data_IF_371497711871
#
_entry.id   IF_371497711871
#
_cell.length_a   1.000
_cell.length_b   1.000
_cell.length_c   1.000
_cell.angle_alpha   90.00
_cell.angle_beta   90.00
_cell.angle_gamma   90.00
#
_symmetry.space_group_name_H-M   'P 1'
#
loop_
_entity.id
_entity.type
_entity.pdbx_description
1 polymer ?
#
# COMPACT_ATOMS: atom_id res chain seq x y z
N UNK A 1 23.43 2.89 -52.07
CA UNK A 1 22.00 3.02 -50.65
C UNK A 1 22.42 1.05 -50.96
N UNK A 2 23.05 0.43 -49.82
CA UNK A 2 22.65 -0.81 -49.03
C UNK A 2 21.42 -0.88 -48.75
N UNK A 3 20.71 -1.58 -49.18
CA UNK A 3 19.11 -1.66 -48.95
C UNK A 3 19.55 -3.21 -48.09
N UNK A 4 19.48 -3.02 -46.61
CA UNK A 4 19.74 -4.97 -46.26
C UNK A 4 18.25 -5.44 -46.82
N UNK A 5 18.10 -6.80 -46.89
CA UNK A 5 16.86 -7.35 -47.48
C UNK A 5 16.15 -7.58 -46.28
N UNK A 6 14.68 -7.69 -46.49
CA UNK A 6 14.11 -7.93 -45.40
C UNK A 6 13.66 -8.95 -44.66
N UNK A 7 14.55 -10.31 -44.56
CA UNK A 7 14.26 -11.29 -43.93
C UNK A 7 15.52 -11.19 -43.15
N UNK A 8 16.80 -10.05 -43.10
CA UNK A 8 17.62 -9.75 -42.49
C UNK A 8 17.20 -8.76 -40.94
N UNK A 9 16.29 -7.99 -41.27
CA UNK A 9 15.43 -7.27 -40.27
C UNK A 9 14.79 -8.49 -39.20
N UNK A 10 13.92 -9.22 -40.01
CA UNK A 10 13.27 -10.15 -39.43
C UNK A 10 14.02 -11.29 -38.67
N UNK A 11 15.14 -11.65 -39.13
CA UNK A 11 16.27 -12.77 -38.17
C UNK A 11 16.41 -11.96 -36.94
N UNK A 12 16.93 -10.93 -37.15
CA UNK A 12 17.33 -10.25 -35.97
C UNK A 12 16.36 -9.72 -34.99
N UNK A 13 15.08 -9.54 -35.88
CA UNK A 13 13.91 -9.20 -34.10
C UNK A 13 13.73 -10.70 -33.59
N UNK A 14 14.06 -11.86 -33.66
CA UNK A 14 13.54 -12.67 -33.43
C UNK A 14 14.92 -13.37 -33.08
N UNK A 15 16.26 -13.37 -33.19
CA UNK A 15 17.31 -12.97 -32.23
C UNK A 15 17.23 -12.55 -30.59
N UNK A 16 17.02 -11.14 -31.12
CA UNK A 16 16.95 -9.86 -30.00
C UNK A 16 15.46 -10.59 -28.89
N UNK A 17 14.81 -11.22 -29.40
CA UNK A 17 13.48 -11.73 -28.57
C UNK A 17 13.89 -12.91 -27.72
N UNK A 18 14.52 -13.77 -28.19
CA UNK A 18 14.64 -14.94 -27.69
C UNK A 18 15.54 -14.82 -26.79
N UNK A 19 16.95 -13.91 -27.31
CA UNK A 19 17.51 -13.03 -26.01
C UNK A 19 16.94 -12.53 -24.99
N UNK A 20 16.45 -11.92 -25.01
CA UNK A 20 15.41 -10.86 -24.11
C UNK A 20 14.62 -12.36 -23.31
N UNK A 21 14.14 -13.23 -23.55
CA UNK A 21 13.34 -14.39 -22.72
C UNK A 21 14.59 -15.37 -21.81
N UNK A 22 15.24 -15.33 -22.94
CA UNK A 22 16.33 -16.02 -21.89
C UNK A 22 16.94 -15.38 -20.63
N UNK A 23 17.07 -14.18 -20.91
CA UNK A 23 17.38 -13.16 -19.66
C UNK A 23 16.48 -12.90 -18.80
N UNK A 24 15.09 -12.83 -18.90
CA UNK A 24 13.89 -12.99 -18.13
C UNK A 24 13.78 -14.10 -16.88
N UNK A 25 14.12 -15.00 -17.91
CA UNK A 25 14.46 -16.65 -17.50
C UNK A 25 15.50 -16.61 -16.42
N UNK A 26 16.85 -16.16 -16.51
CA UNK A 26 17.75 -16.11 -15.84
C UNK A 26 17.66 -15.10 -14.69
N UNK A 27 16.91 -14.30 -14.56
CA UNK A 27 16.25 -13.13 -13.79
C UNK A 27 15.52 -13.63 -12.81
N UNK A 28 14.39 -14.50 -13.09
CA UNK A 28 13.72 -15.85 -12.49
C UNK A 28 14.41 -16.62 -11.51
N UNK A 29 15.33 -17.04 -12.13
CA UNK A 29 16.23 -18.08 -11.55
C UNK A 29 16.98 -17.47 -10.52
N UNK A 30 17.79 -16.30 -10.54
CA UNK A 30 18.41 -15.77 -9.49
C UNK A 30 17.36 -15.31 -8.42
N UNK A 31 16.49 -14.78 -8.53
CA UNK A 31 15.19 -14.55 -7.30
C UNK A 31 15.20 -15.73 -6.77
N UNK A 32 14.76 -17.09 -7.21
CA UNK A 32 14.19 -18.29 -6.74
C UNK A 32 15.23 -18.56 -5.47
N UNK A 33 16.55 -17.88 -5.72
CA UNK A 33 17.26 -18.52 -4.62
C UNK A 33 16.91 -18.03 -3.41
N UNK A 34 15.94 -17.39 -3.29
CA UNK A 34 15.81 -16.33 -1.91
C UNK A 34 14.42 -17.21 -1.39
N UNK A 35 13.89 -18.12 -1.60
CA UNK A 35 12.73 -18.86 -1.28
C UNK A 35 12.91 -20.59 -1.19
N UNK A 36 14.53 -20.21 0.08
CA UNK A 36 14.20 -21.47 0.93
C UNK A 36 13.99 -21.01 2.46
N UNK A 37 12.82 -21.71 3.10
CA UNK A 37 12.43 -21.74 4.43
C UNK A 37 12.37 -20.88 4.97
N UNK A 38 10.75 -21.05 5.63
CA UNK A 38 10.29 -20.10 6.71
C UNK A 38 10.71 -21.36 7.82
N UNK A 39 11.21 -21.17 8.64
CA UNK A 39 11.42 -22.39 9.79
C UNK A 39 12.28 -20.76 11.03
N UNK A 40 11.33 -20.33 12.22
CA UNK A 40 11.90 -20.13 13.31
C UNK A 40 12.92 -19.21 13.28
N UNK A 41 12.72 -18.36 13.93
CA UNK A 41 13.17 -17.67 15.57
C UNK A 41 12.03 -17.06 16.01
N UNK A 42 11.17 -17.14 16.86
CA UNK A 42 10.45 -17.04 17.82
C UNK A 42 11.68 -16.46 18.89
N UNK A 43 12.07 -15.16 19.38
CA UNK A 43 12.43 -15.47 20.96
C UNK A 43 12.53 -14.09 21.21
N UNK A 44 11.56 -13.50 22.30
CA UNK A 44 11.41 -12.59 23.34
C UNK A 44 12.53 -11.62 23.16
N UNK A 45 12.34 -10.31 23.44
CA UNK A 45 12.25 -9.78 24.68
C UNK A 45 11.18 -8.06 24.21
N UNK A 46 10.70 -8.08 25.21
CA UNK A 46 10.12 -6.61 25.62
C UNK A 46 11.35 -5.94 26.55
N UNK A 47 11.15 -4.53 26.07
CA UNK A 47 10.58 -3.59 27.16
C UNK A 47 9.53 -2.39 26.89
N UNK A 48 8.22 -2.34 26.77
CA UNK A 48 8.06 -1.00 27.94
C UNK A 48 8.73 -0.34 27.55
N UNK A 49 7.86 0.87 28.53
CA UNK A 49 8.03 2.66 28.85
C UNK A 49 8.84 3.17 27.49
N UNK A 50 8.08 4.13 26.58
CA UNK A 50 8.09 5.56 26.42
C UNK A 50 6.35 6.35 26.26
N UNK A 51 5.70 6.99 27.07
CA UNK A 51 4.95 7.51 27.02
C UNK A 51 5.03 8.76 26.19
N UNK A 52 4.44 8.89 25.19
CA UNK A 52 4.49 10.14 24.45
C UNK A 52 3.02 9.99 23.63
N UNK A 53 1.93 11.27 24.09
CA UNK A 53 0.57 11.04 23.62
C UNK A 53 0.61 11.78 22.28
N UNK A 54 -0.14 10.88 21.44
CA UNK A 54 -1.26 11.68 20.41
C UNK A 54 -2.30 10.22 20.31
N UNK A 55 -3.53 10.10 21.02
CA UNK A 55 -4.88 9.77 20.67
C UNK A 55 -5.27 8.88 19.58
N UNK A 56 -5.69 7.70 20.08
CA UNK A 56 -6.43 6.94 19.59
C UNK A 56 -5.86 5.55 18.71
N UNK A 57 -6.21 4.83 19.53
CA UNK A 57 -5.77 3.45 17.93
C UNK A 57 -6.54 3.71 16.18
N UNK A 58 -6.12 3.73 15.83
CA UNK A 58 -7.18 3.76 14.77
C UNK A 58 -6.44 2.53 13.70
N UNK A 59 -7.43 1.83 12.65
CA UNK A 59 -7.54 0.34 12.53
C UNK A 59 -6.38 0.05 11.69
N UNK A 60 -5.45 -0.87 12.49
CA UNK A 60 -4.27 -2.28 11.92
C UNK A 60 -3.67 -1.72 10.38
N UNK A 61 -3.26 0.26 10.39
CA UNK A 61 -2.71 0.32 9.53
C UNK A 61 -1.05 0.89 9.80
N UNK A 62 -0.24 0.05 8.76
CA UNK A 62 1.30 0.31 8.83
C UNK A 62 1.82 0.90 7.70
N UNK A 63 2.01 2.05 7.39
CA UNK A 63 3.40 2.39 6.12
C UNK A 63 4.93 1.42 6.42
N UNK A 64 4.76 0.42 5.49
CA UNK A 64 5.92 -0.44 5.34
C UNK A 64 6.97 0.16 4.11
N UNK A 65 6.53 0.70 3.32
CA UNK A 65 8.37 1.75 2.58
C UNK A 65 7.36 2.47 2.01
N UNK A 66 8.14 3.56 1.65
CA UNK A 66 8.00 4.37 0.54
C UNK A 66 9.28 4.99 -0.39
N UNK A 67 8.94 4.54 -1.82
CA UNK A 67 9.77 4.39 -3.04
C UNK A 67 9.71 5.42 -3.70
N UNK A 68 11.05 5.49 -4.62
CA UNK A 68 10.55 6.62 -5.94
C UNK A 68 11.63 8.20 -5.30
N UNK A 69 11.08 9.01 -6.27
CA UNK A 69 12.28 10.49 -5.82
C UNK A 69 11.52 11.01 -6.61
N UNK A 70 11.22 12.62 -5.37
CA UNK A 70 10.61 13.76 -6.23
C UNK A 70 9.65 14.14 -6.05
N UNK A 71 8.46 13.59 -7.37
CA UNK A 71 7.39 13.85 -8.05
C UNK A 71 6.93 11.76 -7.91
N UNK A 72 7.88 11.05 -7.83
CA UNK A 72 7.40 10.00 -8.55
C UNK A 72 7.46 9.20 -7.10
N UNK A 73 6.14 9.26 -6.10
CA UNK A 73 6.64 8.98 -5.56
C UNK A 73 5.73 7.43 -5.05
N UNK A 74 5.96 6.69 -4.61
CA UNK A 74 4.86 5.06 -4.15
C UNK A 74 5.07 4.75 -3.01
N UNK A 75 3.82 4.48 -1.94
CA UNK A 75 3.73 4.31 -0.65
C UNK A 75 3.21 2.75 -1.04
N UNK A 76 3.95 1.74 0.41
CA UNK A 76 2.97 0.75 0.46
C UNK A 76 2.66 1.00 1.82
N UNK A 77 1.42 0.32 1.78
CA UNK A 77 0.15 0.65 3.54
C UNK A 77 -0.26 -0.50 3.38
N UNK A 78 -0.15 -1.20 4.60
CA UNK A 78 -0.80 -2.66 4.98
C UNK A 78 -1.86 -2.14 5.84
N UNK A 79 -2.61 -2.74 5.50
CA UNK A 79 -4.14 -2.48 6.20
C UNK A 79 -4.24 -4.06 6.46
N UNK A 80 -4.57 -4.27 7.96
CA UNK A 80 -4.47 -5.38 8.44
C UNK A 80 -3.86 -6.74 7.30
N UNK A 81 -4.32 -7.77 6.28
CA UNK A 81 -3.89 -8.61 5.83
C UNK A 81 -3.23 -8.00 4.26
N UNK A 82 -4.25 -6.85 4.14
CA UNK A 82 -3.69 -6.00 2.88
C UNK A 82 -2.50 -5.47 2.46
N UNK A 83 -1.76 -5.26 1.37
CA UNK A 83 -0.69 -4.30 1.10
C UNK A 83 -1.40 -3.44 0.02
N UNK A 84 -1.89 -2.41 0.57
CA UNK A 84 -2.28 -1.17 -0.62
C UNK A 84 -0.88 -0.80 -1.14
N UNK A 85 -0.67 -0.33 -2.47
CA UNK A 85 0.02 0.75 -3.03
C UNK A 85 -0.52 2.11 -3.74
N UNK A 86 -0.12 3.17 -2.93
CA UNK A 86 -0.48 4.46 -3.35
C UNK A 86 0.73 5.22 -4.38
N UNK A 87 -0.19 5.84 -4.97
CA UNK A 87 1.33 6.88 -5.87
C UNK A 87 0.70 8.32 -5.75
N UNK A 88 1.66 8.85 -5.99
CA UNK A 88 1.33 10.31 -5.89
C UNK A 88 0.84 10.88 -7.41
N UNK A 89 -0.10 11.19 -7.17
CA UNK A 89 -0.90 12.00 -8.54
C UNK A 89 -2.51 11.01 -8.26
N UNK A 90 -2.23 9.65 -7.95
CA UNK A 90 -3.23 9.11 -7.44
C UNK A 90 -3.95 9.24 -6.33
N UNK A 91 -5.38 9.23 -6.64
CA UNK A 91 -6.42 9.60 -5.54
C UNK A 91 -6.94 8.29 -4.93
N UNK A 92 -6.41 6.87 -5.49
CA UNK A 92 -7.02 5.50 -5.21
C UNK A 92 -5.92 4.31 -4.62
N UNK A 93 -5.52 3.33 -3.62
CA UNK A 93 -4.92 2.27 -4.30
C UNK A 93 -4.51 1.96 -5.26
N UNK A 94 -3.43 1.47 -6.02
CA UNK A 94 -3.15 1.37 -7.01
C UNK A 94 -3.13 -0.54 -6.73
N UNK A 95 -3.57 -1.32 -7.91
CA UNK A 95 -3.77 -2.52 -7.65
C UNK A 95 -5.19 -3.27 -8.57
N UNK A 96 -5.18 -5.13 -7.87
CA UNK A 96 -6.59 -5.47 -8.24
C UNK A 96 -7.26 -5.30 -6.90
N UNK A 97 -6.75 -4.64 -6.07
CA UNK A 97 -8.25 -4.33 -5.26
C UNK A 97 -8.34 -2.89 -5.11
N UNK A 98 -8.97 -2.77 -5.71
CA UNK A 98 -9.88 -1.09 -5.43
C UNK A 98 -10.49 -0.83 -4.54
N UNK A 99 -9.24 -1.06 -3.61
CA UNK A 99 -10.49 -0.51 -2.08
C UNK A 99 -10.52 1.28 -2.07
N UNK A 100 -11.39 1.59 -1.96
CA UNK A 100 -12.50 2.81 -2.45
C UNK A 100 -12.60 3.35 -0.98
N UNK A 101 -12.71 3.02 0.02
CA UNK A 101 -12.70 3.71 1.40
C UNK A 101 -11.51 4.17 1.72
N UNK A 102 -10.57 4.07 0.94
CA UNK A 102 -9.10 5.11 1.16
C UNK A 102 -8.43 5.91 0.19
N UNK A 103 -8.74 6.94 0.42
CA UNK A 103 -7.67 8.06 -0.30
C UNK A 103 -6.29 8.86 0.00
N UNK A 104 -5.64 8.81 -0.85
CA UNK A 104 -3.97 9.42 -0.87
C UNK A 104 -5.13 11.44 -0.76
N UNK A 105 -4.48 12.04 0.35
CA UNK A 105 -4.24 13.45 0.64
C UNK A 105 -3.11 13.95 0.28
N UNK A 106 -2.23 13.38 0.91
CA UNK A 106 -0.78 13.73 0.22
C UNK A 106 0.77 12.75 0.51
N UNK A 107 1.25 12.78 -0.29
CA UNK A 107 2.46 11.46 -0.31
C UNK A 107 4.05 12.51 -0.40
N UNK A 108 4.36 12.41 0.68
CA UNK A 108 6.26 12.80 0.64
C UNK A 108 7.08 11.61 0.77
N UNK A 109 8.23 11.69 1.16
CA UNK A 109 9.58 10.95 0.37
C UNK A 109 9.47 9.85 1.97
N UNK A 110 9.04 10.66 3.21
CA UNK A 110 8.86 10.31 4.58
C UNK A 110 7.29 10.28 5.32
N UNK A 111 6.40 10.86 5.04
CA UNK A 111 5.09 10.66 5.35
C UNK A 111 3.68 10.73 4.26
N UNK A 112 3.00 10.21 4.27
CA UNK A 112 1.69 9.59 3.86
C UNK A 112 0.62 10.06 4.46
N UNK A 113 -0.10 10.50 4.34
CA UNK A 113 -1.86 11.38 4.48
C UNK A 113 -2.39 10.80 3.85
N UNK A 114 -3.86 9.99 4.64
CA UNK A 114 -4.54 9.59 3.64
C UNK A 114 -5.99 9.50 4.17
N UNK A 115 -7.22 9.46 3.94
CA UNK A 115 -8.46 9.85 4.27
C UNK A 115 -9.35 8.07 4.38
N UNK A 116 -9.91 7.93 5.73
CA UNK A 116 -10.37 6.81 5.33
C UNK A 116 -11.89 7.00 5.81
N UNK A 117 -12.57 6.86 4.65
CA UNK A 117 -14.30 6.31 4.56
C UNK A 117 -14.43 5.74 5.71
N UNK A 118 -14.90 5.88 6.90
CA UNK A 118 -15.12 5.07 8.28
C UNK A 118 -16.86 4.64 7.58
N UNK A 119 -17.10 3.35 7.23
CA UNK A 119 -18.42 2.86 7.54
C UNK A 119 -18.44 2.71 8.57
N UNK A 120 -18.69 3.49 9.52
CA UNK A 120 -19.14 3.01 11.03
C UNK A 120 -20.28 1.67 11.15
N UNK A 121 -19.25 0.78 11.64
CA UNK A 121 -20.01 -0.18 12.27
C UNK A 121 -21.15 0.36 13.28
N UNK A 122 -22.18 0.43 12.50
CA UNK A 122 -23.48 0.70 13.49
C UNK A 122 -23.24 -0.31 14.90
N UNK A 123 -22.42 0.15 16.26
CA UNK A 123 -23.12 -0.87 17.14
C UNK A 123 -24.80 -0.62 17.26
N UNK A 124 -25.27 -2.44 16.58
CA UNK A 124 -26.43 -2.90 16.52
C UNK A 124 -26.74 -3.19 18.37
N UNK A 125 -27.16 -1.84 18.48
CA UNK A 125 -27.93 -2.16 20.06
C UNK A 125 -29.14 -3.11 19.42
N UNK A 126 -29.74 -3.55 20.42
CA UNK A 126 -31.25 -4.18 20.45
C UNK A 126 -32.41 -3.63 20.78
N UNK A 127 -33.03 -2.59 19.94
CA UNK A 127 -34.25 -2.34 19.95
C UNK A 127 -35.15 -2.95 20.34
N UNK A 128 -35.94 -2.46 21.88
CA UNK A 128 -37.38 -3.13 22.23
C UNK A 128 -38.61 -2.35 21.48
N UNK A 129 -39.48 -2.62 20.67
CA UNK A 129 -41.26 -1.94 19.66
C UNK A 129 -40.57 -0.84 19.82
N UNK A 130 -42.40 -0.32 18.81
CA UNK A 130 -41.88 0.87 18.36
C UNK A 130 -43.45 1.87 18.68
N UNK A 131 -42.76 3.49 18.21
CA UNK A 131 -43.81 4.11 18.38
C UNK A 131 -43.65 5.39 17.41
N UNK A 132 -44.19 6.14 17.16
CA UNK A 132 -44.85 6.83 15.68
C UNK A 132 -43.72 7.79 15.37
N UNK A 133 -43.98 8.10 13.94
CA UNK A 133 -43.07 8.57 13.00
C UNK A 133 -42.91 9.92 12.90
N UNK A 134 -41.54 10.43 12.39
CA UNK A 134 -40.71 11.16 12.56
C UNK A 134 -39.97 12.49 12.54
N UNK A 135 -39.57 13.44 13.78
CA UNK A 135 -39.19 14.78 13.05
C UNK A 135 -37.74 14.47 11.59
N UNK A 136 -37.46 15.43 11.11
CA UNK A 136 -35.98 14.78 9.91
C UNK A 136 -34.91 15.12 11.02
N UNK A 137 -33.74 14.00 11.78
CA UNK A 137 -32.79 14.44 12.50
C UNK A 137 -31.88 14.35 11.30
N UNK A 138 -30.56 15.63 11.60
CA UNK A 138 -29.94 15.57 10.75
C UNK A 138 -29.07 14.50 10.45
N UNK A 139 -28.63 13.74 9.27
CA UNK A 139 -28.08 12.29 8.60
C UNK A 139 -26.42 12.66 9.37
N UNK A 140 -25.77 11.73 10.26
CA UNK A 140 -24.67 11.70 10.82
C UNK A 140 -23.75 12.20 9.39
N UNK A 141 -23.40 12.61 9.44
CA UNK A 141 -22.06 13.13 8.68
C UNK A 141 -20.91 12.15 8.46
N UNK A 142 -20.66 11.23 7.31
CA UNK A 142 -19.72 10.24 7.66
C UNK A 142 -18.30 10.76 8.03
N UNK A 143 -17.85 10.49 9.42
CA UNK A 143 -16.74 10.96 9.85
C UNK A 143 -15.64 10.58 9.33
N UNK A 144 -15.01 11.82 7.98
CA UNK A 144 -13.72 11.19 7.15
C UNK A 144 -12.72 11.08 8.17
N UNK A 145 -11.98 10.54 8.36
CA UNK A 145 -10.84 10.30 9.63
C UNK A 145 -9.45 10.63 8.46
N UNK A 146 -9.00 11.51 8.85
CA UNK A 146 -7.53 11.44 8.17
C UNK A 146 -6.62 11.11 9.11
N UNK A 147 -5.14 10.31 8.42
CA UNK A 147 -4.13 9.83 9.31
C UNK A 147 -3.15 10.02 8.34
N UNK A 148 -2.21 10.52 9.11
CA UNK A 148 -0.26 10.71 8.42
C UNK A 148 0.56 9.35 9.48
N UNK A 149 0.97 8.91 8.65
CA UNK A 149 1.94 7.91 8.55
C UNK A 149 3.07 8.10 8.28
N UNK A 150 3.98 8.06 9.42
CA UNK A 150 5.58 7.87 8.99
C UNK A 150 6.55 6.74 8.95
N UNK A 151 7.73 7.29 8.03
CA UNK A 151 9.02 6.25 8.05
C UNK A 151 9.52 6.34 9.34
N UNK A 152 9.91 6.11 10.56
CA UNK A 152 10.91 5.98 10.94
C UNK A 152 12.20 6.59 10.48
N UNK A 153 12.58 7.59 11.26
CA UNK A 153 13.70 7.73 10.95
C UNK A 153 14.89 7.16 11.45
N UNK A 154 15.37 6.73 10.64
CA UNK A 154 16.74 5.82 11.00
C UNK A 154 17.71 6.88 11.45
N UNK A 155 17.77 6.81 12.88
CA UNK A 155 18.91 7.20 13.55
C UNK A 155 20.27 6.66 13.41
N UNK A 156 20.95 7.47 12.13
CA UNK A 156 22.17 6.43 11.51
C UNK A 156 23.54 6.97 13.07
N UNK A 157 24.08 5.95 13.85
CA UNK A 157 24.73 5.69 14.40
C UNK A 157 25.78 5.17 14.00
N UNK A 158 26.83 6.17 13.64
CA UNK A 158 28.16 5.82 13.05
C UNK A 158 28.88 4.47 13.62
#
# INVERSE_FOLDING_TARGET
MFSAPAWAMETMATIVREMLLLEAEQARQNMSSCLRTPQEQERASQPDVAKIKSSKPTPALKLKAIYGKDTQLLAEVQHEQRLLLFQQGQLWPIGRERDRSMRLLSLSSRCIELEIGQTQAQAAQPQPQPQPQPQPQPQPQPELQSIKLCLPSGQGQV
#
